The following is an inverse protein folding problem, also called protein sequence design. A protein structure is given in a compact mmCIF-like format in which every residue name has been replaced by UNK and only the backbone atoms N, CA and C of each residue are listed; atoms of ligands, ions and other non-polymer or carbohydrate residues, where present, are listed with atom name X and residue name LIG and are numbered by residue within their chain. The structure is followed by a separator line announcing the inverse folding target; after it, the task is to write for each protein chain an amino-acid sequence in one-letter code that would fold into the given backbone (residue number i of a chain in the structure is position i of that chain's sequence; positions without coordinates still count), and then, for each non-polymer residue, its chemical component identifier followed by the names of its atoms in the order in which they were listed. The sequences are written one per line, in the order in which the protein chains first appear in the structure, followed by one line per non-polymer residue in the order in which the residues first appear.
data_IF_409099400066
#
_entry.id   IF_409099400066
#
_cell.length_a   1.000
_cell.length_b   1.000
_cell.length_c   1.000
_cell.angle_alpha   90.00
_cell.angle_beta   90.00
_cell.angle_gamma   90.00
#
_symmetry.space_group_name_H-M   'P 1'
#
loop_
_entity.id
_entity.type
_entity.pdbx_description
1 polymer ?
#
# COMPACT_ATOMS: atom_id res chain seq x y z
N UNK A 1 19.18 -6.40 15.39
CA UNK A 1 17.87 -6.85 14.17
C UNK A 1 17.03 -7.64 15.29
N UNK A 2 15.84 -6.77 16.10
CA UNK A 2 15.02 -6.99 16.75
C UNK A 2 14.24 -8.53 15.91
N UNK A 3 13.95 -9.52 17.08
CA UNK A 3 13.31 -10.56 16.28
C UNK A 3 12.61 -10.88 17.42
N UNK A 4 11.23 -11.48 17.08
CA UNK A 4 9.88 -11.46 18.18
C UNK A 4 9.61 -13.03 17.58
N UNK A 5 8.50 -13.97 18.34
CA UNK A 5 8.09 -14.61 17.97
C UNK A 5 6.91 -14.49 18.20
N UNK A 6 6.07 -15.02 16.52
CA UNK A 6 4.97 -14.34 16.15
C UNK A 6 4.47 -15.47 15.36
N UNK A 7 3.62 -16.52 15.57
CA UNK A 7 3.54 -17.93 15.39
C UNK A 7 1.84 -17.46 14.62
N UNK A 8 1.53 -16.43 14.59
CA UNK A 8 0.23 -16.21 14.13
C UNK A 8 0.27 -13.96 13.37
N UNK A 9 -0.55 -14.27 12.44
CA UNK A 9 0.07 -12.75 11.96
C UNK A 9 -0.50 -11.36 12.55
N UNK A 10 0.50 -10.69 12.57
CA UNK A 10 0.85 -9.53 13.27
C UNK A 10 0.36 -8.45 12.58
N UNK A 11 0.12 -7.37 13.45
CA UNK A 11 -0.21 -5.56 13.21
C UNK A 11 1.06 -5.27 13.21
N UNK A 12 1.61 -4.78 11.55
CA UNK A 12 2.62 -3.83 11.99
C UNK A 12 2.06 -2.42 12.15
N UNK A 13 2.94 -1.92 12.84
CA UNK A 13 2.02 -0.28 12.92
C UNK A 13 3.24 0.64 12.56
N UNK A 14 3.25 1.48 10.99
CA UNK A 14 4.65 2.47 11.11
C UNK A 14 4.57 3.54 10.81
N UNK A 15 4.98 4.35 11.67
CA UNK A 15 4.91 5.96 11.75
C UNK A 15 6.52 6.48 12.16
N UNK A 16 6.13 6.96 10.28
CA UNK A 16 7.99 7.68 10.02
C UNK A 16 7.98 8.70 8.61
N UNK A 17 8.75 9.90 9.33
CA UNK A 17 8.79 10.72 8.01
C UNK A 17 8.83 10.71 6.74
N UNK A 18 9.96 9.75 6.89
CA UNK A 18 10.69 9.79 4.75
C UNK A 18 11.10 8.17 5.25
N UNK A 19 10.88 7.36 4.11
CA UNK A 19 12.22 6.01 4.20
C UNK A 19 11.19 5.16 3.15
N UNK A 20 12.43 3.85 2.62
CA UNK A 20 11.73 2.82 2.32
C UNK A 20 11.32 1.89 3.61
N UNK A 21 9.85 1.64 2.98
CA UNK A 21 9.35 0.08 3.91
C UNK A 21 9.25 -0.86 2.79
N UNK A 22 9.90 -2.07 3.36
CA UNK A 22 9.35 -3.03 2.78
C UNK A 22 8.62 -4.44 3.35
N UNK A 23 7.86 -4.94 3.15
CA UNK A 23 7.78 -5.95 4.06
C UNK A 23 7.41 -7.19 3.54
N UNK A 24 7.87 -8.56 4.10
CA UNK A 24 8.07 -9.69 3.04
C UNK A 24 7.09 -10.79 3.91
N UNK A 25 6.11 -10.96 3.25
CA UNK A 25 5.26 -11.42 4.50
C UNK A 25 5.00 -12.85 3.63
N UNK A 26 5.74 -14.27 4.57
CA UNK A 26 5.72 -15.39 3.76
C UNK A 26 5.00 -16.58 4.84
N UNK A 27 5.86 -17.99 4.71
CA UNK A 27 5.25 -18.44 5.61
C UNK A 27 6.36 -19.32 6.66
N UNK A 28 5.86 -18.32 7.95
CA UNK A 28 7.13 -18.11 8.87
C UNK A 28 6.45 -17.83 10.40
N UNK A 29 7.15 -18.38 11.42
CA UNK A 29 6.53 -17.94 13.06
C UNK A 29 7.13 -17.09 14.17
N UNK A 30 8.08 -16.08 13.23
CA UNK A 30 8.92 -14.70 13.66
C UNK A 30 8.45 -13.77 13.07
N UNK A 31 8.81 -12.58 13.67
CA UNK A 31 9.27 -11.51 12.93
C UNK A 31 9.98 -11.18 12.66
N UNK A 32 11.22 -10.08 12.35
CA UNK A 32 12.52 -9.55 11.90
C UNK A 32 12.32 -8.46 11.94
N UNK A 33 13.15 -7.70 12.30
CA UNK A 33 13.18 -6.22 11.81
C UNK A 33 14.14 -5.34 11.13
N UNK A 34 14.95 -5.06 10.11
CA UNK A 34 15.89 -4.63 10.24
C UNK A 34 15.64 -2.81 9.74
N UNK A 35 16.86 -1.86 10.18
CA UNK A 35 16.57 -0.53 10.11
C UNK A 35 17.59 -0.05 9.81
N UNK A 36 17.87 0.62 8.58
CA UNK A 36 19.12 1.48 8.30
C UNK A 36 18.94 2.57 7.54
N UNK A 37 20.04 3.63 7.67
CA UNK A 37 19.97 4.95 6.69
C UNK A 37 19.78 4.35 5.66
N UNK A 38 18.82 5.32 4.92
CA UNK A 38 18.55 5.57 3.40
C UNK A 38 20.12 5.72 2.69
N UNK A 39 21.02 6.58 3.28
CA UNK A 39 22.49 6.46 2.69
C UNK A 39 23.19 6.65 4.06
N UNK A 40 24.32 5.89 4.27
CA UNK A 40 25.12 5.63 5.82
C UNK A 40 25.93 6.79 5.49
N UNK A 41 26.58 7.41 4.51
CA UNK A 41 27.56 8.78 4.50
C UNK A 41 26.43 9.72 4.52
N UNK A 42 25.03 10.18 4.98
CA UNK A 42 24.60 11.18 5.41
C UNK A 42 23.86 11.04 6.78
N UNK A 43 24.88 11.88 7.57
CA UNK A 43 24.70 12.21 9.04
C UNK A 43 23.57 11.77 9.71
N UNK A 44 22.17 12.61 8.89
CA UNK A 44 20.88 13.14 9.06
C UNK A 44 20.32 11.60 8.94
N UNK A 45 20.29 10.87 7.83
CA UNK A 45 19.96 9.45 7.69
C UNK A 45 20.44 8.56 8.40
N UNK A 46 21.79 8.68 9.31
CA UNK A 46 22.01 7.62 10.57
C UNK A 46 21.66 8.23 11.12
N UNK A 47 21.66 9.34 11.98
CA UNK A 47 20.31 9.71 12.76
C UNK A 47 19.19 9.63 13.01
N UNK A 48 18.43 9.49 11.94
CA UNK A 48 17.43 9.14 11.24
C UNK A 48 16.77 7.58 11.82
N UNK A 49 17.78 6.49 11.42
CA UNK A 49 17.50 5.32 11.97
C UNK A 49 18.25 5.22 13.27
N UNK A 50 19.17 6.08 14.02
CA UNK A 50 19.08 5.88 15.43
C UNK A 50 17.93 5.82 16.05
N UNK A 51 16.73 6.84 15.48
CA UNK A 51 15.95 7.74 16.21
C UNK A 51 14.74 6.66 16.10
N UNK A 52 14.79 5.75 15.58
CA UNK A 52 13.64 4.65 15.22
C UNK A 52 13.43 3.70 16.02
N UNK A 53 12.35 3.63 17.15
CA UNK A 53 11.76 2.84 17.95
C UNK A 53 11.25 1.59 17.82
N UNK A 54 11.81 0.49 17.98
CA UNK A 54 10.74 -1.27 17.65
C UNK A 54 9.91 -1.55 19.10
N UNK A 55 9.09 -1.53 18.96
CA UNK A 55 8.25 -2.49 20.02
C UNK A 55 7.24 -3.63 19.86
N UNK A 56 7.16 -4.56 20.02
CA UNK A 56 5.83 -5.69 20.27
C UNK A 56 5.59 -5.97 21.25
N UNK A 57 4.12 -5.88 21.38
CA UNK A 57 3.18 -6.27 22.43
C UNK A 57 1.65 -6.84 21.65
N UNK A 58 1.37 -7.96 22.12
CA UNK A 58 -0.18 -8.31 22.01
C UNK A 58 -0.37 -8.82 20.45
N UNK A 59 0.64 -9.12 19.63
CA UNK A 59 0.60 -9.00 18.32
C UNK A 59 0.72 -7.42 17.57
N UNK A 60 1.27 -6.73 18.11
CA UNK A 60 1.41 -4.85 17.51
C UNK A 60 3.08 -5.05 17.50
N UNK A 61 3.69 -4.84 16.20
CA UNK A 61 4.26 -4.53 16.13
C UNK A 61 4.55 -2.76 16.27
N UNK A 62 5.13 -2.07 16.81
CA UNK A 62 5.45 -0.94 16.61
C UNK A 62 6.80 -0.25 16.09
N UNK A 63 6.61 0.49 14.58
CA UNK A 63 7.59 0.91 14.33
C UNK A 63 8.00 2.22 13.91
N UNK A 64 8.63 3.55 15.20
CA UNK A 64 8.19 4.67 15.11
C UNK A 64 9.36 6.10 14.99
N UNK A 65 8.87 7.11 14.37
CA UNK A 65 10.05 7.71 14.49
C UNK A 65 10.25 8.36 16.05
N UNK A 66 11.25 8.56 16.75
CA UNK A 66 10.90 9.69 17.93
C UNK A 66 11.20 10.98 17.21
N UNK A 67 10.37 11.88 17.91
CA UNK A 67 10.69 13.57 17.66
C UNK A 67 12.11 14.28 18.28
N UNK A 68 12.79 14.57 17.31
CA UNK A 68 13.79 15.30 17.48
C UNK A 68 13.06 16.51 18.84
N UNK A 69 13.66 15.98 19.99
CA UNK A 69 13.85 17.30 20.92
C UNK A 69 14.07 19.35 20.46
N UNK A 70 14.23 19.51 19.56
CA UNK A 70 13.85 20.63 19.09
C UNK A 70 13.56 20.34 17.70
N UNK A 71 12.51 21.11 17.13
CA UNK A 71 11.61 21.19 15.71
C UNK A 71 12.95 21.67 14.92
N UNK A 72 13.87 21.02 14.35
CA UNK A 72 14.72 21.06 13.41
C UNK A 72 13.88 21.55 12.22
N UNK A 73 13.95 23.02 11.68
CA UNK A 73 13.80 23.34 10.24
C UNK A 73 14.56 22.17 9.46
N UNK A 74 14.65 21.50 8.96
CA UNK A 74 14.90 20.95 7.57
C UNK A 74 14.18 19.04 7.50
N UNK A 75 14.88 18.60 6.55
CA UNK A 75 14.61 17.37 6.08
C UNK A 75 15.05 16.10 7.45
N UNK A 76 13.90 15.65 7.94
CA UNK A 76 14.01 14.87 8.88
C UNK A 76 14.96 13.69 9.20
N UNK A 77 15.58 13.25 7.62
CA UNK A 77 16.53 12.31 7.07
C UNK A 77 15.77 10.98 6.55
N UNK A 78 16.04 9.80 5.89
CA UNK A 78 15.47 8.67 5.64
C UNK A 78 16.15 7.16 6.01
N UNK A 79 15.00 6.51 6.09
CA UNK A 79 15.42 5.10 6.72
C UNK A 79 15.05 4.01 5.57
N UNK A 80 15.64 3.25 5.76
CA UNK A 80 15.17 1.66 4.94
C UNK A 80 14.94 1.00 5.80
N UNK A 81 13.64 0.21 6.03
CA UNK A 81 12.69 -0.25 7.40
C UNK A 81 12.29 -1.96 6.27
N UNK A 82 13.03 -2.54 6.89
CA UNK A 82 12.48 -4.18 6.34
C UNK A 82 12.03 -5.06 7.31
N UNK A 83 10.34 -5.51 7.24
CA UNK A 83 9.99 -6.65 7.69
C UNK A 83 9.67 -7.86 7.44
N UNK A 84 10.23 -8.50 8.07
CA UNK A 84 9.88 -10.15 7.69
C UNK A 84 8.65 -10.57 8.42
N UNK A 85 7.66 -11.26 8.03
CA UNK A 85 6.69 -11.16 9.14
C UNK A 85 5.77 -12.56 8.79
N UNK A 86 4.71 -13.08 9.50
CA UNK A 86 3.99 -14.17 8.81
C UNK A 86 2.95 -13.42 7.92
N UNK A 87 2.64 -14.17 6.66
CA UNK A 87 1.88 -14.52 5.41
C UNK A 87 0.17 -13.87 6.33
N UNK A 88 -0.76 -12.88 5.76
CA UNK A 88 -1.74 -12.56 6.27
C UNK A 88 -1.42 -11.51 7.24
N UNK A 89 0.06 -10.99 7.89
CA UNK A 89 -0.04 -9.62 8.21
C UNK A 89 -0.51 -8.27 7.80
N UNK A 90 -0.97 -7.58 8.62
CA UNK A 90 -1.58 -6.44 8.78
C UNK A 90 -0.28 -5.02 8.33
N UNK A 91 -1.06 -4.37 7.54
CA UNK A 91 -0.28 -3.12 8.01
C UNK A 91 -0.93 -1.53 8.00
N UNK A 92 -0.62 -0.67 9.15
CA UNK A 92 -0.87 0.54 9.23
C UNK A 92 -0.14 1.09 9.16
N UNK A 93 0.18 2.10 7.95
CA UNK A 93 1.37 3.16 7.75
C UNK A 93 1.27 4.49 8.08
N UNK A 94 1.93 5.61 8.20
CA UNK A 94 1.89 6.93 8.29
C UNK A 94 3.26 7.68 7.45
N UNK A 95 3.22 8.49 6.74
CA UNK A 95 4.79 8.91 6.50
C UNK A 95 4.19 10.01 5.22
N UNK A 96 5.22 11.05 5.15
CA UNK A 96 5.19 11.90 4.53
C UNK A 96 5.32 11.57 3.04
N UNK A 97 6.66 11.03 2.79
CA UNK A 97 7.79 10.15 1.60
C UNK A 97 8.04 9.29 1.73
N UNK A 98 7.43 7.74 1.19
CA UNK A 98 8.04 6.68 1.52
C UNK A 98 7.82 5.95 -0.32
N UNK A 99 8.48 5.04 0.18
CA UNK A 99 8.54 3.96 -1.24
C UNK A 99 8.19 2.33 -0.54
N UNK A 100 6.78 1.96 -0.47
CA UNK A 100 6.11 1.10 0.11
C UNK A 100 6.29 -0.27 -1.28
N UNK A 101 7.19 -1.35 -0.14
CA UNK A 101 6.89 -2.30 -0.73
C UNK A 101 6.19 -3.71 -0.20
N UNK A 102 5.34 -4.23 -0.68
CA UNK A 102 4.34 -5.39 -0.26
C UNK A 102 5.11 -6.42 -0.76
N UNK A 103 5.37 -7.35 -0.35
CA UNK A 103 6.12 -9.04 -0.97
C UNK A 103 5.27 -10.10 -0.80
N UNK A 104 4.59 -10.84 -1.20
CA UNK A 104 3.51 -11.79 -0.60
C UNK A 104 2.84 -11.66 -0.05
N UNK A 105 1.66 -12.24 1.02
CA UNK A 105 0.38 -12.21 0.71
C UNK A 105 0.17 -11.49 2.16
N UNK A 106 -0.38 -10.25 1.81
CA UNK A 106 -0.55 -9.32 3.16
C UNK A 106 -2.11 -9.32 3.20
N UNK A 107 -2.96 -9.36 4.35
CA UNK A 107 -4.00 -9.04 4.92
C UNK A 107 -4.57 -7.66 4.33
N UNK A 108 -4.67 -7.39 5.67
CA UNK A 108 -5.44 -5.27 5.53
C UNK A 108 -4.23 -4.90 5.60
N UNK A 109 -3.88 -3.20 4.35
CA UNK A 109 -2.87 -2.72 4.20
C UNK A 109 -3.97 -1.06 4.57
N UNK A 110 -3.43 -0.14 5.16
CA UNK A 110 -3.23 1.10 5.06
C UNK A 110 -2.29 1.31 5.04
N UNK A 111 -2.73 2.60 4.03
CA UNK A 111 -1.65 3.68 3.77
C UNK A 111 -2.05 5.30 4.45
N UNK A 112 -1.70 6.04 4.84
CA UNK A 112 -1.68 7.78 4.28
C UNK A 112 -0.46 7.87 4.31
N UNK A 113 -0.10 8.81 3.01
CA UNK A 113 0.87 9.00 2.68
C UNK A 113 0.78 10.47 2.16
N UNK A 114 1.64 11.53 2.17
CA UNK A 114 1.65 13.17 1.29
C UNK A 114 2.32 12.54 0.13
N UNK A 115 3.27 11.90 -0.51
CA UNK A 115 4.04 11.28 -1.42
C UNK A 115 4.48 9.47 -1.05
N UNK A 116 3.67 9.12 -2.13
CA UNK A 116 4.47 7.81 -1.87
C UNK A 116 4.24 6.81 -2.92
N UNK A 117 5.14 5.60 -3.23
CA UNK A 117 5.13 4.50 -4.50
C UNK A 117 4.96 3.17 -3.85
N UNK A 118 3.37 2.92 -4.42
CA UNK A 118 3.23 2.02 -3.39
C UNK A 118 3.01 0.88 -4.50
N UNK A 119 3.89 -0.56 -4.41
CA UNK A 119 3.73 -1.47 -4.45
C UNK A 119 3.38 -3.02 -3.95
N UNK A 120 2.19 -3.71 -4.03
CA UNK A 120 1.78 -4.36 -3.35
C UNK A 120 2.07 -5.69 -4.50
N UNK A 121 1.98 -7.56 -3.36
CA UNK A 121 1.80 -8.20 -4.62
C UNK A 121 0.89 -8.65 -4.80
N UNK A 122 0.21 -9.41 -3.11
CA UNK A 122 -1.09 -9.61 -3.17
C UNK A 122 -1.75 -8.88 -1.43
N UNK A 123 -2.88 -8.37 -1.41
CA UNK A 123 -3.73 -8.40 -0.43
C UNK A 123 -5.23 -8.53 -0.43
N UNK A 124 -5.31 -8.93 0.84
CA UNK A 124 -6.96 -9.07 1.13
C UNK A 124 -7.79 -7.52 0.97
N UNK A 125 -7.06 -6.74 1.87
CA UNK A 125 -7.63 -5.70 1.87
C UNK A 125 -6.72 -4.16 1.90
N UNK A 126 -7.46 -3.23 0.89
CA UNK A 126 -6.60 -2.17 0.91
C UNK A 126 -7.18 -0.88 0.94
N UNK A 127 -6.42 0.08 2.11
CA UNK A 127 -7.12 1.33 1.85
C UNK A 127 -6.30 2.55 1.94
N UNK A 128 -5.13 2.81 0.60
CA UNK A 128 -4.36 3.58 0.34
C UNK A 128 -4.88 5.00 0.32
N UNK A 129 -4.48 6.23 0.93
CA UNK A 129 -4.56 7.22 0.60
C UNK A 129 -3.08 8.34 0.33
N UNK A 130 -3.39 8.80 -0.65
CA UNK A 130 -1.76 9.64 -1.57
C UNK A 130 -2.65 10.83 -1.57
N UNK A 131 -1.65 11.86 -1.63
CA UNK A 131 -1.30 13.33 -2.34
C UNK A 131 -0.77 13.21 -3.93
N UNK A 132 0.70 12.60 -3.58
CA UNK A 132 1.42 11.90 -5.16
C UNK A 132 1.53 10.90 -5.07
N UNK A 133 1.62 10.33 -5.91
CA UNK A 133 2.19 9.08 -6.21
C UNK A 133 1.77 7.80 -7.35
N UNK A 134 2.19 6.58 -7.41
CA UNK A 134 1.74 5.86 -7.63
C UNK A 134 1.33 4.75 -6.88
N UNK A 135 0.10 4.04 -6.81
CA UNK A 135 -0.69 2.49 -6.73
C UNK A 135 -0.74 1.77 -7.09
N UNK A 136 0.20 0.13 -7.23
CA UNK A 136 -0.01 -0.50 -7.85
C UNK A 136 -0.63 -1.75 -6.72
N UNK A 137 -1.15 -2.53 -7.33
CA UNK A 137 -1.80 -3.57 -6.69
C UNK A 137 -2.05 -4.86 -7.16
N UNK A 138 -0.98 -6.01 -6.74
CA UNK A 138 -1.26 -7.16 -7.66
C UNK A 138 -2.27 -8.13 -7.46
N UNK A 139 -2.22 -8.80 -6.72
CA UNK A 139 -3.95 -9.47 -6.66
C UNK A 139 -4.01 -9.04 -5.21
N UNK A 140 -6.03 -8.71 -5.51
CA UNK A 140 -6.87 -8.01 -4.39
C UNK A 140 -7.58 -9.29 -4.39
N UNK A 141 -7.61 -9.75 -3.03
CA UNK A 141 -8.86 -10.69 -3.18
C UNK A 141 -10.33 -10.46 -2.65
N UNK A 142 -10.04 -8.68 -2.07
CA UNK A 142 -11.54 -8.47 -1.18
C UNK A 142 -11.59 -6.64 -1.52
N UNK A 143 -11.55 -6.14 -0.54
CA UNK A 143 -12.54 -4.44 -1.23
C UNK A 143 -11.12 -3.64 -1.12
N UNK A 144 -11.08 -2.72 -2.21
CA UNK A 144 -10.21 -1.63 -1.49
C UNK A 144 -11.17 -0.51 -2.49
N UNK A 145 -10.20 0.71 -1.37
CA UNK A 145 -10.11 2.50 -1.60
C UNK A 145 -8.82 2.61 -1.77
N UNK A 146 -8.74 2.99 -2.87
CA UNK A 146 -7.18 3.63 -3.40
C UNK A 146 -7.52 5.03 -3.75
N UNK A 147 -7.11 6.03 -3.56
CA UNK A 147 -6.77 7.21 -3.69
C UNK A 147 -5.60 8.14 -3.93
N UNK A 148 -5.69 8.87 -4.90
CA UNK A 148 -4.52 9.51 -4.70
C UNK A 148 -4.72 11.10 -5.49
N UNK A 149 -4.19 12.40 -5.47
CA UNK A 149 -4.19 13.00 -6.20
C UNK A 149 -3.87 13.48 -7.28
N UNK A 150 -2.07 12.94 -7.55
CA UNK A 150 -1.64 12.92 -8.67
C UNK A 150 -1.10 11.38 -8.73
N UNK A 151 -1.03 10.41 -9.83
CA UNK A 151 0.00 9.64 -10.19
C UNK A 151 -1.79 8.40 -10.47
N UNK A 152 -0.59 7.28 -10.78
CA UNK A 152 -1.42 6.33 -11.54
C UNK A 152 -2.13 5.25 -10.49
N UNK A 153 -3.16 4.29 -10.90
CA UNK A 153 -4.21 3.51 -9.96
C UNK A 153 -4.32 2.41 -10.72
N UNK A 154 -3.40 1.02 -10.50
CA UNK A 154 -3.13 -0.07 -11.27
C UNK A 154 -3.61 -1.17 -10.07
N UNK A 155 -4.71 -2.22 -10.87
CA UNK A 155 -4.98 -3.39 -10.00
C UNK A 155 -4.27 -4.79 -11.13
N UNK A 156 -4.11 -5.39 -10.83
CA UNK A 156 -3.67 -6.26 -11.87
C UNK A 156 -4.32 -7.72 -11.94
N UNK A 157 -4.92 -8.17 -10.95
CA UNK A 157 -5.82 -9.38 -10.54
C UNK A 157 -6.59 -9.10 -9.68
N UNK A 158 -8.01 -8.83 -9.41
CA UNK A 158 -9.38 -8.29 -9.14
C UNK A 158 -10.11 -9.80 -8.96
N UNK A 159 -10.18 -9.92 -7.69
CA UNK A 159 -10.95 -11.27 -7.37
C UNK A 159 -12.74 -11.05 -6.99
N UNK A 160 -12.93 -10.05 -5.88
CA UNK A 160 -14.32 -9.80 -5.24
C UNK A 160 -14.05 -8.40 -4.71
N UNK A 161 -15.67 -8.15 -4.54
CA UNK A 161 -15.60 -7.04 -3.31
C UNK A 161 -15.78 -5.70 -3.92
N UNK A 162 -15.76 -4.58 -3.23
CA UNK A 162 -16.03 -3.35 -4.04
C UNK A 162 -14.36 -2.52 -3.92
N UNK A 163 -14.35 -2.19 -5.11
CA UNK A 163 -12.91 -1.13 -5.48
C UNK A 163 -13.76 -0.02 -6.02
N UNK A 164 -13.26 1.15 -4.79
CA UNK A 164 -13.60 2.31 -5.28
C UNK A 164 -11.71 2.97 -5.86
N UNK A 165 -11.81 3.66 -6.56
CA UNK A 165 -10.61 3.75 -7.37
C UNK A 165 -10.38 5.69 -7.87
N UNK A 166 -9.75 6.09 -7.23
CA UNK A 166 -10.25 7.80 -7.13
C UNK A 166 -8.45 8.57 -7.78
N UNK A 167 -8.82 9.17 -8.82
CA UNK A 167 -7.41 10.20 -9.00
C UNK A 167 -7.82 11.71 -9.53
N UNK A 168 -7.07 12.52 -9.32
CA UNK A 168 -7.16 13.59 -10.00
C UNK A 168 -6.60 13.38 -11.30
N UNK A 169 -5.40 13.21 -11.47
CA UNK A 169 -4.44 13.33 -12.65
C UNK A 169 -3.85 11.88 -12.57
N UNK A 170 -3.87 11.08 -13.38
CA UNK A 170 -3.70 10.10 -13.54
C UNK A 170 -4.67 9.20 -14.38
N UNK A 171 -3.87 7.54 -14.95
CA UNK A 171 -4.52 6.31 -15.20
C UNK A 171 -5.21 5.54 -14.00
N UNK A 172 -6.57 5.10 -14.63
CA UNK A 172 -6.82 3.54 -13.65
C UNK A 172 -6.93 2.78 -14.67
N UNK A 173 -6.14 1.33 -13.90
CA UNK A 173 -6.23 0.53 -14.84
C UNK A 173 -6.52 -0.38 -13.96
N UNK A 174 -7.85 -1.43 -14.20
CA UNK A 174 -8.29 -2.57 -13.39
C UNK A 174 -8.26 -3.81 -14.67
N UNK A 175 -7.59 -4.71 -13.56
CA UNK A 175 -7.58 -6.30 -14.65
C UNK A 175 -8.65 -7.10 -13.81
N UNK A 176 -9.74 -7.75 -13.91
CA UNK A 176 -10.63 -8.60 -13.24
C UNK A 176 -9.94 -10.18 -13.21
N UNK A 177 -9.93 -10.94 -12.25
CA UNK A 177 -9.61 -12.17 -11.75
C UNK A 177 -10.44 -12.86 -13.16
N UNK A 178 -9.65 -14.27 -13.87
CA UNK A 178 -10.47 -14.99 -14.96
C UNK A 178 -11.61 -15.62 -14.27
N UNK A 179 -13.05 -15.17 -14.77
CA UNK A 179 -14.02 -15.97 -14.30
C UNK A 179 -14.68 -15.20 -13.51
N UNK A 180 -14.60 -14.00 -12.98
CA UNK A 180 -15.06 -13.27 -12.23
C UNK A 180 -15.91 -12.07 -13.29
N UNK A 181 -16.93 -11.75 -12.76
CA UNK A 181 -18.25 -11.30 -13.36
C UNK A 181 -17.90 -9.96 -12.33
N UNK A 182 -18.05 -9.04 -13.02
CA UNK A 182 -17.26 -7.34 -12.46
C UNK A 182 -18.58 -6.45 -13.78
N UNK A 183 -18.62 -5.59 -12.45
CA UNK A 183 -19.16 -4.06 -13.16
C UNK A 183 -18.50 -3.17 -13.07
N UNK A 184 -18.72 -2.18 -13.99
CA UNK A 184 -17.77 -1.15 -13.75
C UNK A 184 -18.77 -0.03 -13.70
N UNK A 185 -18.74 1.33 -12.67
CA UNK A 185 -19.18 2.82 -12.34
C UNK A 185 -18.26 3.43 -12.71
N UNK A 186 -17.68 4.10 -13.91
CA UNK A 186 -16.59 5.42 -14.32
C UNK A 186 -16.74 6.23 -14.84
N UNK A 187 -16.38 7.38 -14.24
CA UNK A 187 -16.25 8.66 -14.67
C UNK A 187 -14.60 9.36 -15.24
N UNK A 188 -14.64 10.49 -16.13
CA UNK A 188 -13.35 10.94 -16.18
C UNK A 188 -13.95 11.94 -16.76
N UNK A 189 -13.31 13.43 -16.70
CA UNK A 189 -13.69 14.72 -17.47
C UNK A 189 -12.98 14.76 -18.60
N UNK A 190 -11.61 14.82 -18.07
CA UNK A 190 -10.92 14.29 -19.83
C UNK A 190 -9.93 13.04 -19.99
N UNK A 191 -10.65 11.65 -20.90
CA UNK A 191 -9.97 11.03 -21.00
C UNK A 191 -10.94 10.11 -21.66
N UNK A 192 -10.65 8.69 -21.86
CA UNK A 192 -11.24 8.10 -22.75
C UNK A 192 -12.04 6.67 -21.30
N UNK A 193 -13.05 5.96 -21.57
CA UNK A 193 -13.05 5.08 -20.55
C UNK A 193 -13.38 3.65 -21.64
N UNK A 194 -12.75 3.07 -21.49
CA UNK A 194 -12.18 1.49 -22.21
C UNK A 194 -12.80 0.25 -21.22
N UNK A 195 -14.16 -0.16 -21.58
CA UNK A 195 -14.50 -1.57 -21.04
C UNK A 195 -14.59 -2.68 -21.39
N UNK A 196 -13.57 -3.59 -21.33
CA UNK A 196 -14.18 -5.07 -21.51
C UNK A 196 -14.10 -6.10 -20.56
N UNK A 197 -14.37 -5.95 -19.32
CA UNK A 197 -15.12 -6.32 -18.67
C UNK A 197 -16.18 -7.42 -19.14
N UNK A 198 -16.05 -9.12 -18.54
CA UNK A 198 -17.06 -9.64 -18.40
C UNK A 198 -18.21 -9.97 -17.38
N UNK A 199 -19.42 -9.51 -17.80
CA UNK A 199 -20.17 -9.49 -16.72
C UNK A 199 -21.48 -10.77 -16.80
N UNK A 200 -21.53 -11.90 -16.65
CA UNK A 200 -22.54 -13.08 -16.99
C UNK A 200 -23.20 -12.79 -15.54
N UNK A 201 -23.30 -12.19 -14.63
CA UNK A 201 -24.27 -12.12 -13.46
C UNK A 201 -25.29 -10.57 -12.99
N UNK A 202 -24.86 -9.67 -13.88
CA UNK A 202 -25.66 -8.63 -14.62
C UNK A 202 -25.70 -7.92 -12.96
N UNK A 203 -26.57 -6.80 -12.15
CA UNK A 203 -26.21 -6.44 -11.00
C UNK A 203 -25.35 -7.69 -9.81
N UNK A 204 -25.63 -8.83 -9.58
CA UNK A 204 -25.60 -9.96 -8.79
C UNK A 204 -23.89 -9.80 -8.26
N UNK A 205 -22.92 -9.16 -9.94
CA UNK A 205 -21.45 -9.57 -9.82
C UNK A 205 -21.00 -9.50 -8.78
N UNK A 206 -20.20 -10.12 -8.71
CA UNK A 206 -19.10 -10.31 -7.29
C UNK A 206 -18.21 -9.38 -6.83
N UNK A 207 -17.82 -8.69 -8.12
CA UNK A 207 -16.83 -7.39 -8.26
C UNK A 207 -17.46 -6.39 -8.92
N UNK A 208 -17.79 -5.02 -8.06
CA UNK A 208 -17.86 -4.06 -8.60
C UNK A 208 -16.79 -2.82 -8.54
N UNK A 209 -16.68 -2.03 -8.98
CA UNK A 209 -15.05 -1.35 -9.33
C UNK A 209 -16.07 0.19 -9.97
N UNK A 210 -16.17 1.13 -9.18
CA UNK A 210 -15.79 2.57 -9.03
C UNK A 210 -14.83 3.04 -9.78
N UNK A 211 -14.57 3.79 -10.15
CA UNK A 211 -13.43 4.53 -10.87
C UNK A 211 -13.42 5.79 -11.18
N UNK A 212 -12.93 6.64 -10.59
CA UNK A 212 -13.14 8.29 -11.39
C UNK A 212 -11.69 8.93 -11.45
N UNK A 213 -11.54 9.41 -12.24
CA UNK A 213 -10.12 10.29 -12.73
C UNK A 213 -10.87 11.84 -12.87
N UNK A 214 -10.47 12.94 -13.10
CA UNK A 214 -10.48 14.05 -14.00
C UNK A 214 -9.58 14.40 -14.84
N UNK A 215 -8.42 13.89 -15.14
CA UNK A 215 -7.52 14.12 -16.24
C UNK A 215 -6.85 12.53 -16.36
N UNK A 216 -7.24 11.84 -17.61
CA UNK A 216 -6.84 10.47 -17.17
C UNK A 216 -7.60 9.14 -18.26
N UNK A 217 -7.01 8.13 -18.58
CA UNK A 217 -7.58 7.14 -18.83
C UNK A 217 -8.10 6.23 -18.37
N UNK A 218 -9.29 5.58 -18.32
CA UNK A 218 -9.92 4.20 -17.39
C UNK A 218 -9.72 3.11 -18.74
N UNK A 219 -9.20 2.03 -17.89
CA UNK A 219 -9.24 0.63 -18.53
C UNK A 219 -9.20 -0.63 -17.96
N UNK A 220 -10.53 -0.87 -18.21
CA UNK A 220 -11.10 -1.81 -17.20
C UNK A 220 -11.59 -3.37 -17.91
N UNK A 221 -10.55 -4.63 -17.42
CA UNK A 221 -10.72 -5.82 -18.50
C UNK A 221 -11.16 -6.75 -17.59
N UNK A 222 -11.33 -8.11 -18.38
CA UNK A 222 -11.08 -9.21 -17.27
C UNK A 222 -9.60 -9.78 -18.40
N UNK A 223 -9.30 -10.96 -17.41
CA UNK A 223 -8.24 -11.97 -18.10
C UNK A 223 -8.87 -12.84 -18.58
#
# INVERSE_FOLDING_TARGET
MPKFDTPAPVTARIDIPAGRIQLIAADRTDTTIEVLPADPAKSRDTKAAERIDVTYDAGVLRITAREPAHRALGNPGSVEITVQLPAGSHLKATTALTELRGVGRLGHVTLDAAQATVKLDETDEARLTLKAGDITVGRLTGPADLSTHKGDLTVTDAHRGALTLRTQHGRISVTAARGTSATLDAHTAYGRIHNALTNTDGTAAGLTIHASTGYGDIDARSL
#
